data_IF_219892271754
#
_entry.id   IF_219892271754
#
_cell.length_a   1.000
_cell.length_b   1.000
_cell.length_c   1.000
_cell.angle_alpha   90.00
_cell.angle_beta   90.00
_cell.angle_gamma   90.00
#
_symmetry.space_group_name_H-M   'P 1'
#
loop_
_entity.id
_entity.type
_entity.pdbx_description
1 polymer ?
#
# COMPACT_ATOMS: atom_id res chain seq x y z
N UNK A 1 -9.70 -16.75 -6.46
CA UNK A 1 -8.76 -16.23 -5.66
C UNK A 1 -8.01 -17.06 -4.97
N UNK A 2 -6.55 -18.04 -4.81
CA UNK A 2 -6.57 -18.93 -3.57
C UNK A 2 -5.93 -17.90 -2.45
N UNK A 3 -6.83 -17.94 -1.31
CA UNK A 3 -6.63 -17.29 0.01
C UNK A 3 -5.07 -17.33 0.48
N UNK A 4 -4.59 -16.60 0.66
CA UNK A 4 -3.03 -17.26 0.81
C UNK A 4 -2.94 -17.71 2.81
N UNK A 5 -2.51 -17.82 3.32
CA UNK A 5 -2.38 -19.23 4.56
C UNK A 5 -1.69 -17.91 5.29
N UNK A 6 -1.54 -16.47 4.95
CA UNK A 6 -1.32 -15.13 5.83
C UNK A 6 -2.67 -14.51 5.90
N UNK A 7 -3.38 -13.98 4.67
CA UNK A 7 -4.98 -13.38 4.65
C UNK A 7 -5.40 -14.50 6.01
N UNK A 8 -5.95 -15.63 6.01
CA UNK A 8 -6.67 -16.34 6.99
C UNK A 8 -6.60 -16.27 8.11
N UNK A 9 -4.84 -16.14 8.71
CA UNK A 9 -4.82 -15.76 9.25
C UNK A 9 -4.82 -14.49 10.37
N UNK A 10 -4.91 -13.07 9.57
CA UNK A 10 -5.28 -12.12 10.11
C UNK A 10 -6.88 -11.91 9.75
N UNK A 11 -7.46 -12.39 8.94
CA UNK A 11 -9.10 -12.81 8.81
C UNK A 11 -9.58 -13.22 10.24
N UNK A 12 -8.78 -14.03 11.22
CA UNK A 12 -9.42 -14.85 12.17
C UNK A 12 -9.27 -14.18 13.55
N UNK A 13 -8.04 -13.24 13.28
CA UNK A 13 -7.65 -12.02 13.89
C UNK A 13 -8.71 -11.00 14.58
N UNK A 14 -9.44 -10.55 12.76
CA UNK A 14 -9.85 -9.61 12.76
C UNK A 14 -11.19 -9.76 13.04
N UNK A 15 -11.91 -11.37 12.90
CA UNK A 15 -13.08 -12.06 13.20
C UNK A 15 -13.23 -11.88 15.04
N UNK A 16 -12.08 -12.65 15.61
CA UNK A 16 -12.07 -12.92 17.03
C UNK A 16 -12.35 -11.08 17.16
N UNK A 17 -11.59 -10.20 16.78
CA UNK A 17 -11.91 -8.91 17.35
C UNK A 17 -13.21 -8.35 17.17
N UNK A 18 -13.66 -8.68 15.89
CA UNK A 18 -14.89 -8.02 15.56
C UNK A 18 -15.91 -8.61 16.23
N UNK A 19 -16.06 -9.88 16.39
CA UNK A 19 -16.99 -10.75 17.57
C UNK A 19 -17.01 -10.17 18.95
N UNK A 20 -15.82 -10.20 19.50
CA UNK A 20 -15.46 -9.47 21.02
C UNK A 20 -15.78 -7.94 20.87
N UNK A 21 -15.72 -7.23 19.97
CA UNK A 21 -16.18 -5.75 20.31
C UNK A 21 -17.95 -5.24 20.06
N UNK A 22 -18.38 -5.72 18.28
CA UNK A 22 -19.36 -6.09 17.74
C UNK A 22 -20.22 -6.64 18.39
N UNK A 23 -20.23 -8.04 18.79
CA UNK A 23 -20.82 -9.26 19.50
C UNK A 23 -21.32 -9.80 18.35
N UNK A 24 -20.88 -9.27 16.89
CA UNK A 24 -21.34 -10.26 15.68
C UNK A 24 -19.97 -10.04 14.75
N UNK A 25 -19.59 -10.41 13.69
CA UNK A 25 -18.87 -10.59 12.83
C UNK A 25 -19.31 -10.12 11.39
N UNK A 26 -19.51 -9.32 10.67
CA UNK A 26 -19.85 -8.61 9.94
C UNK A 26 -19.15 -8.83 8.49
N UNK A 27 -19.26 -10.16 7.72
CA UNK A 27 -17.86 -10.68 7.06
C UNK A 27 -17.83 -9.74 6.03
N UNK A 28 -18.41 -9.07 5.22
CA UNK A 28 -17.80 -7.60 4.61
C UNK A 28 -16.89 -6.62 4.82
N UNK A 29 -17.31 -6.75 6.31
CA UNK A 29 -16.23 -5.73 6.61
C UNK A 29 -14.76 -6.34 7.25
N UNK A 30 -15.25 -8.10 7.48
CA UNK A 30 -13.88 -8.43 7.95
C UNK A 30 -12.91 -8.62 6.94
N UNK A 31 -13.99 -8.90 5.52
CA UNK A 31 -13.14 -8.92 4.57
C UNK A 31 -12.49 -7.76 4.10
N UNK A 32 -12.71 -6.75 4.08
CA UNK A 32 -12.35 -5.11 3.42
C UNK A 32 -11.03 -5.06 4.59
N UNK A 33 -11.68 -5.09 5.80
CA UNK A 33 -10.01 -5.39 7.15
C UNK A 33 -8.79 -6.38 6.46
N UNK A 34 -9.27 -7.48 6.11
CA UNK A 34 -8.27 -8.76 5.54
C UNK A 34 -7.56 -7.93 4.50
N UNK A 35 -8.29 -7.61 3.48
CA UNK A 35 -7.42 -7.32 1.71
C UNK A 35 -6.77 -5.96 2.85
N UNK A 36 -7.42 -5.37 3.04
CA UNK A 36 -6.54 -3.75 3.63
C UNK A 36 -5.07 -4.16 4.71
N UNK A 37 -5.61 -5.46 5.71
CA UNK A 37 -4.51 -5.40 6.21
C UNK A 37 -3.44 -6.48 5.79
N UNK A 38 -3.84 -7.36 5.10
CA UNK A 38 -3.19 -8.04 4.11
C UNK A 38 -2.08 -7.29 3.08
N UNK A 39 -2.92 -6.76 2.69
CA UNK A 39 -1.55 -5.26 1.53
C UNK A 39 -1.09 -4.94 2.48
N UNK A 40 0.22 -5.47 1.89
CA UNK A 40 1.36 -5.23 2.41
C UNK A 40 2.07 -4.03 3.25
N UNK A 41 1.98 -3.63 4.22
CA UNK A 41 2.53 -2.57 4.64
C UNK A 41 3.24 -1.64 3.68
N UNK A 42 4.11 -1.79 2.58
CA UNK A 42 3.93 -0.84 1.24
C UNK A 42 3.11 -0.86 0.66
N UNK A 43 1.96 -0.39 0.87
CA UNK A 43 0.44 0.00 -0.17
C UNK A 43 0.66 1.08 -0.49
N UNK A 44 0.77 2.01 -1.54
CA UNK A 44 0.91 3.07 -1.63
C UNK A 44 -0.43 3.52 -2.13
N UNK A 45 -0.82 4.62 -1.62
CA UNK A 45 -2.53 5.42 -2.12
C UNK A 45 -1.51 5.76 -3.95
N UNK A 46 -2.02 5.66 -4.92
CA UNK A 46 -1.86 5.60 -6.43
C UNK A 46 -3.13 6.52 -6.71
N UNK A 47 -2.58 7.92 -7.34
CA UNK A 47 -3.03 8.77 -7.74
C UNK A 47 -3.14 8.45 -9.08
N UNK A 48 -3.99 8.14 -9.60
CA UNK A 48 -4.50 7.99 -11.57
C UNK A 48 -4.27 9.53 -11.68
N UNK A 49 -4.76 10.52 -11.03
CA UNK A 49 -4.77 11.88 -11.35
C UNK A 49 -4.19 12.96 -12.35
N UNK A 50 -2.42 12.25 -11.67
CA UNK A 50 -1.35 12.55 -12.13
C UNK A 50 -0.69 11.72 -13.27
N UNK A 51 0.84 12.56 -14.03
CA UNK A 51 1.03 11.92 -15.22
C UNK A 51 2.17 10.59 -14.45
N UNK A 52 2.38 9.96 -15.32
CA UNK A 52 2.64 8.29 -15.11
C UNK A 52 4.65 8.81 -14.31
N UNK A 53 5.50 9.92 -14.67
CA UNK A 53 6.30 10.30 -14.47
C UNK A 53 6.55 10.61 -12.87
N UNK A 54 5.06 11.42 -12.74
CA UNK A 54 5.18 12.40 -11.41
C UNK A 54 4.86 11.14 -10.12
N UNK A 55 3.62 10.16 -10.38
CA UNK A 55 3.01 9.50 -9.99
C UNK A 55 4.13 8.28 -9.62
N UNK A 56 4.76 7.96 -10.50
CA UNK A 56 6.38 7.24 -10.40
C UNK A 56 7.29 7.54 -9.29
N UNK A 57 7.40 8.86 -9.27
CA UNK A 57 8.21 9.79 -8.69
C UNK A 57 8.10 9.57 -7.35
N UNK A 58 6.34 10.10 -6.72
CA UNK A 58 5.73 9.67 -5.72
C UNK A 58 6.39 8.78 -5.23
N UNK A 59 5.84 7.48 -5.94
CA UNK A 59 5.46 6.41 -5.29
C UNK A 59 7.24 5.63 -5.37
N UNK A 60 8.29 5.87 -5.91
CA UNK A 60 9.43 6.04 -5.13
C UNK A 60 10.18 6.76 -4.01
N UNK A 61 9.50 7.95 -3.72
CA UNK A 61 9.87 8.82 -2.36
C UNK A 61 9.08 8.31 -1.34
N UNK A 62 7.97 8.15 -1.22
CA UNK A 62 7.24 7.13 -0.27
C UNK A 62 7.64 6.03 0.15
N UNK A 63 7.52 5.11 -0.90
CA UNK A 63 8.49 4.07 -1.03
C UNK A 63 10.04 4.10 0.19
N UNK A 64 10.78 4.91 -0.72
CA UNK A 64 12.19 5.26 0.03
C UNK A 64 12.12 5.44 1.50
N UNK A 65 11.20 6.45 1.49
CA UNK A 65 11.07 7.42 2.93
C UNK A 65 10.52 6.13 3.95
N UNK A 66 9.65 5.46 3.56
CA UNK A 66 8.53 4.54 4.76
C UNK A 66 9.91 3.20 4.82
N UNK A 67 11.14 2.96 3.51
CA UNK A 67 12.22 2.15 4.20
C UNK A 67 13.40 2.92 5.08
N UNK A 68 13.18 4.29 4.78
CA UNK A 68 14.40 4.33 5.64
C UNK A 68 13.84 4.64 7.07
N UNK A 69 12.55 5.16 7.22
CA UNK A 69 11.76 5.24 8.96
C UNK A 69 12.00 3.82 9.18
N UNK A 70 11.47 2.98 8.70
CA UNK A 70 11.97 1.70 9.19
C UNK A 70 13.22 0.92 9.50
N UNK A 71 14.03 1.63 8.35
CA UNK A 71 15.30 1.12 8.97
C UNK A 71 16.49 2.02 9.61
N UNK A 72 15.32 3.51 10.22
CA UNK A 72 16.19 4.60 11.14
C UNK A 72 17.50 5.08 10.72
N UNK A 73 16.95 5.09 9.27
CA UNK A 73 17.97 6.17 7.93
C UNK A 73 19.60 5.07 7.79
N UNK A 74 19.37 3.90 8.34
CA UNK A 74 20.44 3.29 7.47
C UNK A 74 20.45 2.97 6.10
N UNK A 75 21.07 3.24 5.34
CA UNK A 75 20.96 3.49 3.83
C UNK A 75 21.59 1.53 3.23
N UNK A 76 22.40 1.61 4.06
CA UNK A 76 23.77 0.30 3.74
C UNK A 76 22.29 -0.97 4.01
N UNK A 77 21.50 -0.62 5.05
CA UNK A 77 19.90 -1.75 5.24
C UNK A 77 19.43 -1.69 3.85
N UNK A 78 18.69 -0.52 3.53
CA UNK A 78 17.74 -0.19 3.21
C UNK A 78 18.44 -0.46 1.36
N UNK A 79 19.51 -0.42 1.53
CA UNK A 79 20.23 -1.03 -0.04
C UNK A 79 19.89 -2.40 -0.24
N UNK A 80 20.16 -3.45 0.85
CA UNK A 80 20.45 -4.66 1.26
C UNK A 80 18.73 -5.18 0.65
N UNK A 81 17.70 -4.45 1.37
CA UNK A 81 16.57 -4.87 1.35
C UNK A 81 16.18 -4.75 -0.31
N UNK A 82 16.19 -3.57 -0.78
CA UNK A 82 15.67 -3.51 -2.00
C UNK A 82 16.59 -3.79 -3.14
N UNK A 83 17.61 -4.72 -2.95
CA UNK A 83 18.51 -5.56 -3.71
C UNK A 83 19.16 -4.48 -4.85
N UNK A 84 19.52 -3.10 -4.13
CA UNK A 84 20.46 -2.64 -4.93
C UNK A 84 21.61 -2.09 -4.25
N UNK A 85 22.91 -0.66 -5.30
CA UNK A 85 23.66 -0.55 -4.74
C UNK A 85 23.29 0.93 -4.02
N UNK A 86 24.46 0.42 -2.78
CA UNK A 86 24.18 1.62 -1.78
C UNK A 86 24.49 3.14 -2.66
N UNK A 87 24.82 3.38 -3.60
CA UNK A 87 24.85 4.29 -4.36
C UNK A 87 23.85 4.77 -5.35
N UNK A 88 22.90 3.67 -5.52
CA UNK A 88 21.81 4.05 -5.86
C UNK A 88 20.69 4.78 -4.85
N UNK A 89 20.72 4.25 -4.24
CA UNK A 89 20.11 4.80 -2.93
C UNK A 89 20.46 6.08 -2.25
N UNK A 90 21.22 6.19 -2.31
CA UNK A 90 22.18 7.98 -2.52
C UNK A 90 21.66 8.97 -3.40
N UNK A 91 21.69 8.27 -4.29
CA UNK A 91 21.18 9.22 -5.82
C UNK A 91 19.77 9.70 -5.62
N UNK A 92 19.05 8.51 -5.12
CA UNK A 92 17.58 8.51 -4.89
C UNK A 92 17.11 9.45 -3.85
N UNK A 93 17.87 9.43 -2.81
CA UNK A 93 17.10 10.56 -1.37
C UNK A 93 17.45 11.74 -1.96
N UNK A 94 18.97 12.23 -2.75
CA UNK A 94 19.29 13.19 -3.42
C UNK A 94 18.11 14.13 -4.37
N UNK A 95 17.94 13.24 -5.35
CA UNK A 95 16.60 13.36 -6.25
C UNK A 95 15.34 13.56 -5.88
N UNK A 96 14.98 12.87 -4.39
CA UNK A 96 13.36 13.09 -4.04
C UNK A 96 13.38 13.82 -3.29
N UNK A 97 14.63 14.21 -2.68
CA UNK A 97 14.80 15.62 -1.41
C UNK A 97 14.41 14.79 -0.53
N UNK A 98 14.73 13.48 -0.04
CA UNK A 98 14.54 12.59 1.05
C UNK A 98 15.30 13.62 2.37
N UNK A 99 14.85 14.13 3.47
CA UNK A 99 15.43 14.79 4.94
C UNK A 99 16.17 13.42 5.95
N UNK A 100 17.09 12.53 5.31
CA UNK A 100 17.71 11.45 6.32
C UNK A 100 18.23 12.05 7.91
N UNK A 101 18.35 13.20 7.54
CA UNK A 101 19.04 13.88 8.63
C UNK A 101 18.22 14.21 9.67
N UNK A 102 17.36 14.67 9.54
CA UNK A 102 15.92 15.41 10.17
C UNK A 102 15.14 13.77 10.82
N UNK A 103 15.17 12.71 9.81
CA UNK A 103 14.69 11.05 10.25
C UNK A 103 15.27 10.75 11.81
N UNK A 104 16.59 11.06 11.27
CA UNK A 104 17.54 10.59 12.72
C UNK A 104 17.21 11.07 13.60
N UNK A 105 17.10 12.83 13.57
CA UNK A 105 16.32 13.04 15.08
C UNK A 105 15.15 12.52 15.77
N UNK A 106 13.90 12.14 14.64
CA UNK A 106 12.60 12.13 14.89
C UNK A 106 12.70 10.93 15.37
N UNK A 107 13.38 10.14 15.72
CA UNK A 107 13.57 8.37 15.80
C UNK A 107 12.45 8.03 16.14
N UNK A 108 11.32 7.43 15.76
CA UNK A 108 10.52 7.21 15.88
C UNK A 108 10.55 5.41 15.85
N UNK A 109 10.79 4.22 17.19
CA UNK A 109 10.88 3.60 16.47
C UNK A 109 10.08 2.65 15.23
N UNK A 110 11.12 1.83 14.78
CA UNK A 110 10.59 1.06 13.30
C UNK A 110 8.63 0.15 13.71
N UNK A 111 8.77 -0.23 14.62
CA UNK A 111 7.31 -0.84 15.03
C UNK A 111 6.46 0.28 15.53
N UNK A 112 6.32 1.64 15.66
CA UNK A 112 5.97 2.65 16.18
C UNK A 112 5.23 3.16 14.64
N UNK A 113 6.04 3.11 13.84
CA UNK A 113 5.50 3.81 12.36
C UNK A 113 4.76 2.40 11.66
N UNK A 114 4.92 1.05 11.94
CA UNK A 114 4.09 0.37 11.25
C UNK A 114 3.23 0.33 11.98
N UNK A 115 2.81 0.73 13.00
CA UNK A 115 1.72 0.91 14.28
C UNK A 115 0.54 1.87 13.90
N UNK A 116 1.29 3.04 13.76
CA UNK A 116 0.55 4.45 12.63
C UNK A 116 0.41 4.15 11.92
N UNK A 117 0.56 3.59 10.87
CA UNK A 117 0.25 3.01 9.47
C UNK A 117 -0.65 2.22 9.39
N UNK A 118 -0.83 0.95 10.03
CA UNK A 118 -1.18 -0.01 10.22
C UNK A 118 -2.78 0.36 10.91
N UNK A 119 -2.86 1.20 11.97
CA UNK A 119 -3.95 2.05 12.66
C UNK A 119 -5.07 2.96 11.42
N UNK A 120 -4.03 3.83 10.85
CA UNK A 120 -4.90 4.26 10.07
C UNK A 120 -5.24 3.76 8.91
N UNK A 121 -4.73 2.51 8.62
CA UNK A 121 -5.30 1.86 7.09
C UNK A 121 -6.93 0.94 7.73
N UNK A 122 -6.86 0.52 9.37
CA UNK A 122 -8.09 0.09 10.02
C UNK A 122 -9.14 0.99 9.96
N UNK A 123 -8.40 2.41 9.96
CA UNK A 123 -9.66 2.98 10.44
C UNK A 123 -10.10 3.91 8.92
N UNK A 124 -9.27 3.52 8.27
CA UNK A 124 -9.94 4.41 7.16
C UNK A 124 -10.57 3.35 6.30
N UNK A 125 -11.02 2.00 6.85
CA UNK A 125 -11.96 1.16 6.44
C UNK A 125 -13.42 1.62 7.42
N UNK A 126 -12.89 1.35 8.63
CA UNK A 126 -13.98 2.02 9.85
C UNK A 126 -14.95 3.05 9.51
N UNK A 127 -14.19 4.10 9.02
CA UNK A 127 -14.89 5.71 8.28
C UNK A 127 -15.83 5.12 7.81
N UNK A 128 -15.77 4.28 6.90
CA UNK A 128 -16.43 3.84 5.62
C UNK A 128 -18.45 3.06 6.28
N UNK A 129 -17.88 2.65 7.28
CA UNK A 129 -19.24 2.03 8.03
C UNK A 129 -19.31 2.41 9.17
N UNK A 130 -19.43 4.34 8.99
CA UNK A 130 -19.82 5.01 10.38
C UNK A 130 -21.37 4.89 10.41
N UNK A 131 -21.82 4.66 9.01
CA UNK A 131 -23.61 5.23 8.69
C UNK A 131 -24.54 3.45 8.95
N UNK A 132 -23.33 2.50 9.19
CA UNK A 132 -24.05 1.30 9.63
C UNK A 132 -24.16 0.83 10.55
N UNK A 133 -22.41 1.12 11.14
CA UNK A 133 -22.70 0.58 12.35
C UNK A 133 -23.08 1.48 13.36
N UNK A 134 -23.69 0.94 14.69
CA UNK A 134 -23.91 1.76 16.03
C UNK A 134 -22.94 2.35 16.30
N UNK A 135 -22.55 3.85 16.64
CA UNK A 135 -22.06 4.56 16.74
C UNK A 135 -21.39 4.23 18.26
N UNK A 136 -22.03 3.29 19.04
CA UNK A 136 -21.28 3.19 20.53
C UNK A 136 -20.42 2.07 19.79
N UNK A 137 -21.01 0.97 19.27
CA UNK A 137 -20.34 -0.56 18.99
C UNK A 137 -18.68 0.02 18.11
N UNK A 138 -19.49 1.30 17.00
CA UNK A 138 -18.05 1.21 16.14
C UNK A 138 -16.70 2.28 17.28
N UNK A 139 -17.37 3.29 17.88
CA UNK A 139 -16.65 3.67 19.11
C UNK A 139 -15.27 2.64 19.94
N UNK A 140 -16.35 1.55 20.14
CA UNK A 140 -15.40 0.75 20.70
C UNK A 140 -14.45 0.42 19.83
N UNK A 141 -15.02 -0.09 18.78
CA UNK A 141 -13.43 -0.72 17.91
C UNK A 141 -12.78 0.10 17.59
N UNK A 142 -13.00 1.61 17.14
CA UNK A 142 -11.67 2.46 16.92
C UNK A 142 -11.03 2.29 18.13
N UNK A 143 -10.92 2.31 19.47
CA UNK A 143 -10.21 2.54 20.98
C UNK A 143 -9.56 1.39 20.68
N UNK A 144 -9.97 0.13 20.04
CA UNK A 144 -9.03 -1.24 20.08
C UNK A 144 -8.15 -1.31 18.46
N UNK A 145 -8.53 -0.25 17.75
CA UNK A 145 -7.59 -0.45 16.59
C UNK A 145 -6.43 -0.50 16.74
N UNK A 146 -5.50 0.12 17.67
CA UNK A 146 -4.15 -0.30 18.08
C UNK A 146 -3.99 -1.45 18.68
N UNK A 147 -4.95 -2.25 19.37
CA UNK A 147 -4.57 -3.30 20.02
C UNK A 147 -4.46 -4.43 18.61
N UNK A 148 -5.45 -4.31 17.58
CA UNK A 148 -5.72 -5.06 16.48
C UNK A 148 -4.71 -4.93 15.40
N UNK A 149 -4.28 -3.71 15.11
CA UNK A 149 -3.17 -3.15 14.67
C UNK A 149 -1.80 -4.20 15.00
N UNK A 150 -1.12 -3.91 16.37
CA UNK A 150 -0.33 -4.74 17.16
C UNK A 150 -0.11 -6.25 16.41
N UNK A 151 -1.31 -7.13 16.45
CA UNK A 151 -2.13 -8.40 16.40
C UNK A 151 -1.46 -8.84 15.05
N UNK A 152 -1.90 -8.14 14.29
CA UNK A 152 -1.66 -8.07 12.59
C UNK A 152 -0.40 -7.52 12.17
N UNK A 153 0.52 -6.73 13.26
CA UNK A 153 1.96 -6.91 12.75
C UNK A 153 2.92 -7.83 12.92
N UNK A 154 2.33 -8.53 14.33
CA UNK A 154 3.28 -9.64 14.45
C UNK A 154 3.10 -10.70 13.26
N UNK A 155 2.25 -10.90 12.83
CA UNK A 155 1.86 -11.98 11.64
C UNK A 155 2.34 -11.00 10.31
N UNK A 156 2.84 -10.04 9.90
CA UNK A 156 3.21 -9.99 8.51
C UNK A 156 4.60 -10.26 8.50
N UNK A 157 4.80 -10.94 7.40
CA UNK A 157 5.97 -11.04 6.72
C UNK A 157 6.70 -9.58 6.43
N UNK A 158 8.51 -9.32 7.24
CA UNK A 158 9.08 -8.20 6.59
C UNK A 158 9.64 -8.74 5.38
N UNK A 159 9.57 -9.29 4.54
CA UNK A 159 9.75 -9.74 3.66
C UNK A 159 9.31 -8.15 2.56
N UNK A 160 10.66 -7.68 2.06
CA UNK A 160 10.78 -6.44 1.68
C UNK A 160 11.02 -7.29 -0.44
N UNK A 161 10.09 -6.56 -0.87
CA UNK A 161 10.07 -6.60 -2.40
C UNK A 161 11.77 -6.19 -3.06
N UNK A 162 11.73 -6.32 -3.85
CA UNK A 162 13.43 -5.83 -4.54
C UNK A 162 13.05 -4.56 -5.00
N UNK A 163 13.93 -3.55 -5.51
CA UNK A 163 13.20 -2.14 -6.27
C UNK A 163 12.31 -2.24 -7.45
N UNK A 164 13.10 -3.32 -8.06
CA UNK A 164 12.18 -3.89 -9.34
C UNK A 164 11.17 -4.32 -9.03
N UNK A 165 10.84 -5.15 -8.31
CA UNK A 165 9.67 -5.80 -8.31
C UNK A 165 8.83 -4.51 -7.50
N UNK A 166 8.84 -4.08 -6.55
CA UNK A 166 8.07 -2.70 -6.42
C UNK A 166 7.63 -1.86 -7.35
N UNK A 167 8.55 -1.32 -7.85
CA UNK A 167 8.24 -0.63 -9.18
C UNK A 167 7.60 -1.65 -9.95
N UNK A 168 7.50 -2.56 -10.85
CA UNK A 168 6.25 -3.28 -11.79
C UNK A 168 5.24 -3.42 -10.90
N UNK A 169 5.44 -3.75 -9.53
CA UNK A 169 3.69 -3.57 -8.80
C UNK A 169 2.98 -2.43 -8.55
N UNK A 170 3.51 -1.15 -8.59
CA UNK A 170 3.37 0.24 -8.67
C UNK A 170 2.91 0.47 -10.17
N UNK A 171 3.77 -0.20 -11.44
CA UNK A 171 3.44 0.33 -12.88
C UNK A 171 2.09 -0.95 -12.80
N UNK A 172 1.56 -1.84 -12.51
CA UNK A 172 0.84 -3.03 -13.00
C UNK A 172 -0.32 -2.44 -12.24
N UNK A 173 -0.17 -1.80 -11.30
CA UNK A 173 -1.50 -1.31 -10.54
C UNK A 173 -2.08 0.06 -11.21
N UNK A 174 -1.18 0.87 -11.09
CA UNK A 174 -1.08 2.61 -11.46
C UNK A 174 -1.71 2.39 -13.36
N UNK A 175 -1.28 1.70 -14.01
CA UNK A 175 -2.08 1.37 -15.48
C UNK A 175 -3.59 0.40 -15.16
N UNK A 176 -3.24 -0.10 -14.77
CA UNK A 176 -4.41 -1.11 -14.44
C UNK A 176 -5.90 0.48 -13.99
N UNK A 177 -5.59 0.85 -12.96
CA UNK A 177 -6.85 1.75 -12.33
C UNK A 177 -7.03 3.20 -13.96
N UNK A 178 -5.79 3.43 -14.14
CA UNK A 178 -6.09 4.45 -15.52
C UNK A 178 -6.59 3.80 -16.43
N UNK A 179 -6.78 2.43 -16.98
CA UNK A 179 -7.10 1.92 -18.38
C UNK A 179 -8.55 1.31 -17.83
N UNK A 180 -8.67 1.16 -16.29
CA UNK A 180 -10.15 1.00 -15.80
C UNK A 180 -11.21 2.39 -16.38
N UNK A 181 -10.23 3.37 -15.48
CA UNK A 181 -11.13 4.80 -15.50
C UNK A 181 -11.34 5.18 -17.13
N UNK A 182 -10.64 4.82 -17.76
CA UNK A 182 -11.42 5.10 -19.55
C UNK A 182 -11.45 3.91 -19.95
N UNK A 183 -12.43 3.15 -19.41
CA UNK A 183 -13.18 1.56 -19.90
C UNK A 183 -11.99 1.11 -21.27
N UNK A 184 -10.90 1.15 -21.18
CA UNK A 184 -10.01 0.39 -21.93
C UNK A 184 -9.66 1.21 -23.12
N UNK A 185 -9.63 2.28 -23.01
CA UNK A 185 -9.62 3.21 -24.32
C UNK A 185 -8.14 4.26 -24.34
N UNK A 186 -6.93 3.12 -24.74
CA UNK A 186 -5.97 3.00 -24.67
C UNK A 186 -5.28 4.25 -25.08
N UNK A 187 -5.73 5.11 -26.28
CA UNK A 187 -5.05 6.14 -26.51
C UNK A 187 -5.53 7.13 -25.72
N UNK A 188 -6.98 7.63 -25.01
CA UNK A 188 -6.80 8.44 -24.02
C UNK A 188 -6.61 8.17 -22.73
N UNK A 189 -6.17 7.19 -22.44
CA UNK A 189 -5.55 6.65 -21.30
C UNK A 189 -3.77 7.02 -21.44
N UNK A 190 -3.30 7.13 -22.20
CA UNK A 190 -2.17 7.45 -22.54
C UNK A 190 -1.81 8.85 -22.69
N UNK A 191 -2.91 9.53 -23.48
CA UNK A 191 -3.18 10.93 -23.01
C UNK A 191 -3.25 11.81 -22.02
N UNK A 192 -4.22 11.03 -21.18
CA UNK A 192 -4.15 11.70 -19.45
C UNK A 192 -2.89 11.45 -18.77
N UNK A 193 -2.18 10.56 -19.15
CA UNK A 193 -0.67 10.37 -18.14
C UNK A 193 0.42 10.62 -18.97
N UNK A 194 0.59 11.24 -19.68
CA UNK A 194 1.39 11.89 -20.40
C UNK A 194 2.52 10.82 -21.17
N UNK A 195 1.64 9.85 -21.36
CA UNK A 195 3.05 8.61 -22.26
C UNK A 195 2.42 8.35 -23.41
N UNK A 196 3.59 7.71 -23.90
CA UNK A 196 2.93 7.75 -25.67
C UNK A 196 2.40 6.10 -25.62
N UNK A 197 1.67 6.39 -26.69
CA UNK A 197 0.49 5.32 -26.81
C UNK A 197 1.20 3.71 -26.86
N UNK A 198 2.14 3.74 -27.45
CA UNK A 198 2.79 2.39 -27.90
C UNK A 198 3.39 1.89 -26.41
N UNK A 199 3.78 3.07 -25.90
CA UNK A 199 4.52 2.68 -24.54
C UNK A 199 3.29 2.27 -23.78
N UNK A 200 2.19 2.54 -23.96
CA UNK A 200 0.91 2.01 -22.58
C UNK A 200 0.79 1.00 -23.34
N UNK A 201 0.51 0.47 -24.83
CA UNK A 201 0.08 -0.13 -25.54
C UNK A 201 0.55 -1.75 -25.32
N UNK A 202 2.24 -1.55 -25.48
CA UNK A 202 3.05 -2.56 -25.12
C UNK A 202 3.03 -2.84 -23.81
N UNK A 203 3.36 -2.34 -22.28
CA UNK A 203 3.12 -2.40 -21.24
C UNK A 203 1.23 -3.13 -20.70
N UNK A 204 0.71 -2.41 -21.50
CA UNK A 204 -0.52 -3.13 -20.95
C UNK A 204 -1.14 -5.03 -21.27
N UNK A 205 -0.23 -5.04 -22.89
CA UNK A 205 -0.06 -6.29 -23.49
C UNK A 205 0.68 -7.18 -22.65
N UNK A 206 1.88 -6.78 -21.97
CA UNK A 206 2.57 -7.13 -21.15
C UNK A 206 1.95 -7.57 -19.58
N UNK A 207 1.14 -6.50 -19.07
CA UNK A 207 0.26 -7.13 -17.56
C UNK A 207 -0.84 -7.84 -18.11
N UNK A 208 -1.16 -7.97 -18.93
CA UNK A 208 -2.21 -9.27 -19.58
C UNK A 208 -3.71 -8.24 -19.38
N UNK A 209 -4.08 -6.95 -19.65
CA UNK A 209 -4.62 -5.98 -19.66
C UNK A 209 -5.77 -6.18 -20.46
N UNK A 210 -6.52 -7.05 -20.97
CA UNK A 210 -7.52 -7.68 -22.24
C UNK A 210 -8.46 -5.91 -22.39
N UNK A 211 -8.13 -5.46 -23.71
CA UNK A 211 -9.17 -4.50 -24.02
C UNK A 211 -10.57 -5.11 -23.66
N UNK A 212 -11.06 -4.55 -22.69
CA UNK A 212 -12.91 -4.10 -23.06
C UNK A 212 -13.59 -3.47 -24.49
N UNK A 213 -12.97 -4.50 -25.25
CA UNK A 213 -13.79 -4.21 -26.41
C UNK A 213 -15.09 -3.65 -26.15
N UNK A 214 -15.64 -2.31 -26.77
CA UNK A 214 -16.83 -1.67 -26.67
C UNK A 214 -17.63 -2.75 -27.24
N UNK A 215 -19.03 -2.72 -27.26
CA UNK A 215 -20.06 -3.90 -28.01
C UNK A 215 -21.25 -1.83 -28.08
#
# INVERSE_FOLDING_TARGET
>A
MAETALEKKIKQIIDETSSKYLGITIDRLSEELTMKAAKGLLDFNIDSTKSYREAKREFRRALLTRLLLLRLGNISEVARDLEVDRRTIHRMVIELGIDVAGMKKNMARPYDVRLGDMNSRLENVLDRYKEIIHPNKLKTLYMNVSELSDSIIRELPLEMKSLKQAENDFEQAYLRQVLEKHNGAISEAAKSIEIRYETLARKAKKLGIKRTSQR
#
